data_IF_675537858113
#
_entry.id   IF_675537858113
#
_cell.length_a   1.000
_cell.length_b   1.000
_cell.length_c   1.000
_cell.angle_alpha   90.00
_cell.angle_beta   90.00
_cell.angle_gamma   90.00
#
_symmetry.space_group_name_H-M   'P 1'
#
loop_
_entity.id
_entity.type
_entity.pdbx_description
1 polymer ?
#
# COMPACT_ATOMS: atom_id res chain seq x y z
N UNK A 1 7.00 12.00 18.08
CA UNK A 1 6.45 11.91 16.86
C UNK A 1 6.02 10.60 16.42
N UNK A 2 4.88 10.61 15.91
CA UNK A 2 3.89 9.10 15.13
C UNK A 2 4.97 8.49 13.97
N UNK A 3 5.87 7.31 13.84
CA UNK A 3 6.24 7.35 12.38
C UNK A 3 5.03 5.77 11.92
N UNK A 4 5.00 6.02 10.73
CA UNK A 4 3.95 5.24 10.84
C UNK A 4 4.49 4.61 9.22
N UNK A 5 4.31 3.12 8.94
CA UNK A 5 4.47 2.37 7.43
C UNK A 5 3.57 1.86 6.93
N UNK A 6 3.22 2.16 5.93
CA UNK A 6 2.07 1.38 4.64
C UNK A 6 2.50 0.67 4.12
N UNK A 7 2.13 -0.82 4.16
CA UNK A 7 2.29 -1.89 3.38
C UNK A 7 1.17 -2.37 2.16
N UNK A 8 1.25 -2.30 0.95
CA UNK A 8 0.26 -2.86 0.18
C UNK A 8 1.17 -4.02 -0.37
N UNK A 9 0.16 -5.15 0.10
CA UNK A 9 0.26 -6.73 -0.70
C UNK A 9 -0.70 -6.39 -1.68
N UNK A 10 -0.50 -6.05 -2.61
CA UNK A 10 -1.21 -5.79 -4.17
C UNK A 10 -2.11 -6.97 -4.41
N UNK A 11 -3.64 -7.12 -5.09
CA UNK A 11 -4.20 -7.86 -5.33
C UNK A 11 -5.47 -8.56 -4.55
N UNK A 12 -5.07 -8.53 -3.08
CA UNK A 12 -5.52 -9.78 -2.12
C UNK A 12 -7.35 -9.43 -1.70
N UNK A 13 -7.85 -10.36 -2.07
CA UNK A 13 -9.21 -10.23 -1.67
C UNK A 13 -9.50 -10.33 -0.33
N UNK A 14 -10.39 -9.92 0.44
CA UNK A 14 -10.78 -9.90 1.86
C UNK A 14 -10.76 -11.53 2.55
N UNK A 15 -11.74 -12.29 1.51
CA UNK A 15 -11.61 -13.83 2.27
C UNK A 15 -10.69 -14.45 2.13
N UNK A 16 -9.55 -14.06 1.46
CA UNK A 16 -7.63 -14.73 1.35
C UNK A 16 -7.19 -14.19 2.53
N UNK A 17 -7.47 -12.90 2.94
CA UNK A 17 -6.92 -12.19 4.02
C UNK A 17 -7.35 -13.15 5.36
N UNK A 18 -8.08 -13.07 5.47
CA UNK A 18 -8.94 -13.73 6.81
C UNK A 18 -9.01 -15.29 7.10
N UNK A 19 -8.37 -16.17 5.65
CA UNK A 19 -8.18 -17.37 5.70
C UNK A 19 -6.66 -17.85 5.98
N UNK A 20 -5.91 -17.09 5.49
CA UNK A 20 -4.49 -17.40 5.04
C UNK A 20 -3.55 -17.02 5.59
N UNK A 21 -3.81 -15.55 6.43
CA UNK A 21 -2.85 -14.68 6.97
C UNK A 21 -3.16 -14.61 8.58
N UNK A 22 -2.52 -16.20 8.98
CA UNK A 22 -2.72 -16.88 10.04
C UNK A 22 -1.70 -16.16 11.07
N UNK A 23 -0.57 -15.58 10.70
CA UNK A 23 0.31 -14.39 12.08
C UNK A 23 -0.69 -13.14 11.77
N UNK A 24 -1.25 -12.52 10.73
CA UNK A 24 -1.59 -10.87 11.06
C UNK A 24 -2.97 -11.86 11.86
N UNK A 25 -3.59 -12.10 11.51
CA UNK A 25 -5.31 -12.66 12.15
C UNK A 25 -4.91 -13.14 14.51
N UNK A 26 -3.40 -13.59 14.54
CA UNK A 26 -3.35 -13.99 15.50
C UNK A 26 -3.01 -12.97 16.46
N UNK A 27 -2.31 -12.00 15.38
CA UNK A 27 -2.20 -10.60 16.47
C UNK A 27 -3.01 -9.90 16.73
N UNK A 28 -4.44 -9.91 15.81
CA UNK A 28 -5.73 -9.06 15.98
C UNK A 28 -6.35 -10.00 17.09
N UNK A 29 -6.56 -11.43 17.28
CA UNK A 29 -6.66 -12.17 18.32
C UNK A 29 -6.05 -12.00 19.77
N UNK A 30 -4.96 -11.36 19.74
CA UNK A 30 -4.40 -11.12 20.98
C UNK A 30 -4.61 -9.34 21.32
N UNK A 31 -5.26 -8.68 20.56
CA UNK A 31 -5.20 -7.44 20.94
C UNK A 31 -4.12 -6.55 20.68
N UNK A 32 -3.48 -6.74 19.83
CA UNK A 32 -2.47 -6.33 19.41
C UNK A 32 -2.08 -5.70 18.03
N UNK A 33 -2.98 -6.28 17.37
CA UNK A 33 -3.62 -5.56 16.12
C UNK A 33 -5.22 -5.08 15.77
N UNK A 34 -5.84 -4.15 14.95
CA UNK A 34 -7.06 -4.17 14.85
C UNK A 34 -7.07 -4.45 13.26
N UNK A 35 -8.51 -4.85 13.23
CA UNK A 35 -8.37 -5.38 11.36
C UNK A 35 -10.07 -5.15 10.75
N UNK A 36 -9.75 -4.40 9.99
CA UNK A 36 -11.25 -3.70 8.89
C UNK A 36 -11.03 -4.10 7.55
N UNK A 37 -12.65 -4.33 7.24
CA UNK A 37 -12.51 -4.56 5.88
C UNK A 37 -12.12 -3.27 5.29
N UNK A 38 -12.05 -3.08 4.01
CA UNK A 38 -11.66 -1.79 3.57
C UNK A 38 -12.12 -2.02 1.59
N UNK A 39 -12.63 -0.71 1.51
CA UNK A 39 -13.43 -0.81 -0.09
C UNK A 39 -12.47 -0.23 -1.58
N UNK A 40 -11.84 -0.73 -2.05
CA UNK A 40 -11.52 0.15 -3.13
C UNK A 40 -12.50 0.77 -3.62
N UNK A 41 -12.12 1.92 -4.29
CA UNK A 41 -12.49 2.68 -5.57
C UNK A 41 -13.05 2.34 -7.00
N UNK A 42 -13.68 2.87 -8.14
CA UNK A 42 -13.62 2.09 -9.49
C UNK A 42 -13.64 3.20 -9.90
N UNK A 43 -12.44 2.88 -11.22
CA UNK A 43 -12.59 1.20 -11.51
C UNK A 43 -11.02 0.59 -10.07
N UNK A 44 -11.47 -0.49 -9.96
CA UNK A 44 -10.33 -1.19 -9.04
C UNK A 44 -9.25 -2.04 -9.37
N UNK A 45 -8.60 -0.81 -10.12
CA UNK A 45 -7.20 -1.41 -10.92
C UNK A 45 -6.05 -0.89 -9.89
N UNK A 46 -4.76 -1.26 -9.83
CA UNK A 46 -3.99 -0.73 -9.47
C UNK A 46 -3.62 0.71 -9.31
N UNK A 47 -3.14 1.32 -10.96
CA UNK A 47 -3.05 2.33 -10.50
C UNK A 47 -4.32 3.18 -10.55
N UNK A 48 -5.55 3.05 -10.44
CA UNK A 48 -6.49 4.17 -9.92
C UNK A 48 -6.33 4.12 -8.61
N UNK A 49 -6.26 2.48 -7.51
CA UNK A 49 -6.18 2.74 -6.26
C UNK A 49 -4.89 3.38 -6.04
N UNK A 50 -3.28 3.11 -6.98
CA UNK A 50 -2.65 3.85 -5.85
C UNK A 50 -2.23 5.67 -6.22
N UNK A 51 -3.20 6.10 -7.32
CA UNK A 51 -3.60 7.28 -6.75
C UNK A 51 -4.53 7.90 -6.23
N UNK A 52 -5.80 6.93 -5.52
CA UNK A 52 -6.60 7.22 -4.93
C UNK A 52 -6.08 6.93 -3.43
N UNK A 53 -5.38 5.88 -2.96
CA UNK A 53 -4.81 5.83 -1.96
C UNK A 53 -3.92 7.11 -1.17
N UNK A 54 -3.09 8.03 -2.10
CA UNK A 54 -2.20 8.87 -1.83
C UNK A 54 -2.66 10.26 -1.88
N UNK A 55 -3.75 10.07 -2.64
CA UNK A 55 -3.97 11.69 -2.69
C UNK A 55 -5.06 11.97 -2.18
N UNK A 56 -5.95 10.69 -1.94
CA UNK A 56 -7.70 11.11 -1.46
C UNK A 56 -8.70 11.48 -2.24
N UNK A 57 -8.66 11.32 -3.52
CA UNK A 57 -9.08 11.83 -4.45
C UNK A 57 -10.02 10.63 -5.08
N UNK A 58 -11.15 10.49 -6.00
CA UNK A 58 -11.44 9.21 -6.78
C UNK A 58 -10.93 9.82 -8.02
N UNK A 59 -11.29 8.57 -8.97
CA UNK A 59 -10.58 8.21 -10.47
C UNK A 59 -11.40 9.45 -11.22
N UNK A 60 -12.52 9.63 -10.91
CA UNK A 60 -13.00 11.20 -11.82
C UNK A 60 -12.35 12.13 -11.63
N UNK A 61 -12.10 12.32 -10.31
CA UNK A 61 -11.51 13.52 -10.19
C UNK A 61 -9.81 13.29 -10.46
N UNK A 62 -8.89 12.77 -10.36
CA UNK A 62 -7.28 12.41 -10.74
C UNK A 62 -7.18 11.96 -12.25
N UNK A 63 -8.60 11.36 -12.79
CA UNK A 63 -8.34 10.96 -14.18
C UNK A 63 -7.54 9.33 -14.91
N UNK A 64 -6.94 8.97 -13.74
CA UNK A 64 -6.66 7.64 -13.85
C UNK A 64 -7.35 6.68 -13.80
N UNK A 65 -7.60 5.91 -14.78
CA UNK A 65 -8.80 4.97 -14.79
C UNK A 65 -7.86 3.38 -15.05
N UNK A 66 -7.16 3.44 -15.64
CA UNK A 66 -5.93 1.89 -15.96
C UNK A 66 -4.48 2.05 -15.76
N UNK A 67 -4.08 1.52 -16.12
CA UNK A 67 -2.65 1.17 -16.42
C UNK A 67 -1.85 2.15 -17.60
N UNK A 68 -2.46 1.97 -18.02
CA UNK A 68 -2.08 2.94 -19.02
C UNK A 68 -1.88 4.81 -19.13
N UNK A 69 -2.88 4.93 -18.17
CA UNK A 69 -2.90 6.66 -17.66
C UNK A 69 -2.05 7.10 -16.60
N UNK A 70 -0.66 6.37 -16.47
CA UNK A 70 0.51 7.01 -15.95
C UNK A 70 0.56 8.20 -15.76
N UNK A 71 1.00 9.08 -14.91
CA UNK A 71 1.77 10.48 -15.17
C UNK A 71 1.85 11.04 -14.24
N UNK A 72 2.76 11.98 -13.88
CA UNK A 72 2.96 12.73 -12.51
C UNK A 72 1.68 13.60 -12.34
N UNK A 73 1.04 13.79 -11.36
CA UNK A 73 -0.01 13.72 -10.86
C UNK A 73 0.28 15.35 -10.28
N UNK A 74 -0.72 15.79 -10.59
CA UNK A 74 -0.41 17.71 -9.57
C UNK A 74 -1.43 18.15 -8.78
N UNK A 75 -2.03 16.85 -7.81
CA UNK A 75 -3.06 17.09 -6.37
C UNK A 75 -1.63 16.91 -5.17
N UNK A 76 -2.33 17.50 -4.13
CA UNK A 76 -1.59 17.57 -2.95
C UNK A 76 -1.75 16.30 -2.63
N UNK A 77 -0.78 15.06 -2.22
CA UNK A 77 -0.59 13.70 -1.58
C UNK A 77 -0.03 13.52 -0.75
N UNK A 78 -0.14 12.64 0.01
CA UNK A 78 0.26 11.64 1.54
C UNK A 78 2.44 12.59 1.41
N UNK A 79 2.71 12.01 0.51
CA UNK A 79 4.69 12.50 -0.02
C UNK A 79 4.57 14.23 0.16
N UNK A 80 4.09 14.87 -0.53
CA UNK A 80 4.17 16.16 -0.47
C UNK A 80 3.69 16.98 0.72
N UNK A 81 2.80 16.61 1.37
CA UNK A 81 1.96 17.73 2.39
C UNK A 81 2.88 16.91 3.89
N UNK A 82 3.50 15.39 3.88
CA UNK A 82 4.36 15.48 4.83
C UNK A 82 5.66 16.17 4.58
N UNK A 83 6.77 15.64 3.57
CA UNK A 83 7.75 16.10 3.54
C UNK A 83 7.53 18.17 3.19
N UNK A 84 6.40 18.83 3.32
CA UNK A 84 6.34 20.48 3.34
C UNK A 84 6.39 20.28 5.04
N UNK A 85 5.54 18.98 5.45
CA UNK A 85 5.66 18.96 7.21
C UNK A 85 6.87 19.13 7.89
N UNK A 86 8.18 18.57 7.05
CA UNK A 86 9.55 18.33 7.40
C UNK A 86 9.65 16.80 7.94
N UNK A 87 8.79 16.15 7.60
CA UNK A 87 8.62 14.71 7.91
C UNK A 87 9.50 14.19 6.60
N UNK A 88 10.34 13.09 6.95
CA UNK A 88 11.13 12.11 6.01
C UNK A 88 10.52 11.31 5.68
N UNK A 89 10.24 10.97 3.96
CA UNK A 89 9.48 10.01 3.46
C UNK A 89 10.23 8.87 2.69
N UNK A 90 10.11 7.61 2.80
CA UNK A 90 10.22 6.53 2.31
C UNK A 90 9.46 5.76 1.38
N UNK A 91 9.95 5.24 -0.33
CA UNK A 91 9.15 4.29 -0.66
C UNK A 91 10.13 3.05 -0.97
N UNK A 92 9.48 2.27 -1.04
CA UNK A 92 9.88 0.79 -1.59
C UNK A 92 8.96 0.23 -2.96
N UNK A 93 8.85 0.30 -3.74
CA UNK A 93 7.27 0.28 -4.82
C UNK A 93 8.03 0.06 -6.31
N UNK A 94 6.62 -0.28 -6.85
CA UNK A 94 6.49 -0.28 -8.41
C UNK A 94 6.67 1.35 -8.76
N UNK A 95 6.78 1.34 -10.12
CA UNK A 95 7.69 2.32 -10.49
C UNK A 95 6.78 3.44 -11.07
N UNK A 96 5.42 2.87 -10.56
CA UNK A 96 4.27 3.82 -10.78
C UNK A 96 3.90 4.83 -9.84
N UNK A 97 4.27 4.36 -8.69
CA UNK A 97 4.56 5.65 -7.47
C UNK A 97 5.71 6.29 -7.69
N UNK A 98 6.58 6.09 -8.33
CA UNK A 98 7.76 7.70 -8.73
C UNK A 98 6.78 8.34 -9.91
N UNK A 99 5.98 7.46 -10.87
CA UNK A 99 5.86 8.40 -12.16
C UNK A 99 4.56 9.38 -10.89
N UNK A 100 3.74 8.82 -10.52
CA UNK A 100 2.64 9.37 -9.48
C UNK A 100 3.31 10.73 -8.79
N UNK A 101 3.86 10.66 -8.20
CA UNK A 101 3.98 10.98 -6.99
C UNK A 101 5.55 12.23 -6.51
N UNK A 102 6.56 11.39 -7.66
CA UNK A 102 8.13 11.99 -7.77
C UNK A 102 8.15 12.41 -9.17
N UNK A 103 8.36 11.57 -10.70
CA UNK A 103 9.34 12.16 -11.48
C UNK A 103 8.35 11.02 -12.67
N UNK A 104 7.80 11.90 -13.92
CA UNK A 104 7.37 11.17 -14.70
C UNK A 104 8.41 11.45 -16.62
N UNK A 105 8.63 10.96 -17.34
CA UNK A 105 8.11 9.42 -17.27
C UNK A 105 9.52 8.77 -16.62
N UNK A 106 9.35 7.64 -16.45
CA UNK A 106 10.52 7.04 -15.21
C UNK A 106 11.34 6.76 -15.91
N UNK A 107 12.43 6.61 -15.24
CA UNK A 107 13.53 6.46 -16.17
C UNK A 107 14.62 5.46 -15.07
N UNK A 108 14.93 4.02 -15.64
CA UNK A 108 15.20 3.32 -14.48
C UNK A 108 16.80 3.54 -14.42
N UNK A 109 17.32 4.40 -14.93
CA UNK A 109 19.11 4.73 -14.64
C UNK A 109 18.84 5.74 -13.64
N UNK A 110 18.15 6.90 -13.53
CA UNK A 110 17.66 8.12 -12.91
C UNK A 110 17.37 7.85 -11.48
N UNK A 111 16.11 7.27 -11.79
CA UNK A 111 14.99 7.01 -10.55
C UNK A 111 15.37 5.59 -10.02
N UNK A 112 15.62 5.07 -10.16
CA UNK A 112 15.30 3.14 -9.66
C UNK A 112 15.88 3.06 -8.07
N UNK A 113 16.99 4.44 -7.81
CA UNK A 113 17.43 4.59 -6.40
C UNK A 113 17.69 6.09 -6.52
N UNK A 114 16.85 6.76 -5.36
CA UNK A 114 16.42 8.29 -5.26
C UNK A 114 16.81 8.52 -3.74
N UNK A 115 17.91 9.51 -3.73
CA UNK A 115 18.12 10.29 -2.24
C UNK A 115 18.10 11.68 -2.58
N UNK A 116 16.95 12.33 -2.52
CA UNK A 116 17.45 13.35 -2.22
C UNK A 116 15.84 14.69 -1.19
N UNK A 117 16.84 15.13 -0.41
CA UNK A 117 15.57 15.72 0.52
C UNK A 117 14.82 16.74 0.65
N UNK A 118 15.18 17.61 -0.70
CA UNK A 118 14.13 18.20 -1.02
C UNK A 118 12.65 17.26 -1.99
N UNK A 119 13.11 16.82 -2.27
CA UNK A 119 11.80 15.44 -3.22
C UNK A 119 10.75 15.62 -2.71
N UNK A 120 9.62 15.32 -2.97
CA UNK A 120 8.55 14.84 -2.65
C UNK A 120 8.33 13.72 -1.88
N UNK A 121 9.42 12.96 -2.15
CA UNK A 121 9.78 11.31 -1.96
C UNK A 121 10.84 11.32 -1.73
N UNK A 122 11.45 11.99 -0.02
CA UNK A 122 13.24 11.76 0.18
C UNK A 122 14.07 10.62 -0.38
N UNK A 123 13.43 9.63 0.13
CA UNK A 123 13.85 8.19 -0.39
C UNK A 123 13.51 7.19 -1.32
N UNK A 124 13.55 7.09 -2.38
CA UNK A 124 12.77 5.97 -3.02
C UNK A 124 13.96 4.77 -3.34
N UNK A 125 13.62 3.75 -3.76
CA UNK A 125 13.51 2.67 -4.07
C UNK A 125 12.57 2.05 -5.07
N UNK A 126 12.65 1.65 -5.94
CA UNK A 126 11.69 1.89 -6.79
C UNK A 126 12.10 0.41 -8.51
N UNK A 127 11.22 -0.61 -8.28
CA UNK A 127 11.39 -1.53 -9.69
C UNK A 127 10.64 -1.29 -10.46
N UNK A 128 10.43 -2.33 -11.46
CA UNK A 128 9.77 -2.39 -12.48
C UNK A 128 9.56 -3.71 -13.10
N UNK A 129 8.68 -4.14 -13.67
CA UNK A 129 8.07 -5.55 -14.32
C UNK A 129 8.45 -4.94 -15.38
N UNK A 130 9.17 -4.35 -16.17
CA UNK A 130 9.52 -4.74 -17.26
C UNK A 130 10.42 -5.80 -17.57
N UNK A 131 10.18 -6.24 -19.31
CA UNK A 131 10.93 -7.72 -19.28
C UNK A 131 9.96 -9.01 -19.12
N UNK A 132 9.36 -8.41 -18.36
CA UNK A 132 7.29 -9.29 -17.88
C UNK A 132 6.97 -9.75 -19.35
N UNK A 133 6.96 -11.02 -19.57
CA UNK A 133 5.51 -11.49 -20.49
C UNK A 133 4.61 -12.34 -19.69
N UNK A 134 3.35 -12.57 -20.62
CA UNK A 134 2.63 -13.53 -20.03
C UNK A 134 3.39 -15.00 -19.57
N UNK A 135 3.92 -15.20 -20.55
CA UNK A 135 5.31 -16.45 -19.79
C UNK A 135 6.13 -16.11 -18.70
N UNK A 136 6.43 -15.50 -18.18
CA UNK A 136 7.57 -14.87 -17.60
C UNK A 136 6.95 -13.48 -16.45
N UNK A 137 6.67 -13.61 -15.46
CA UNK A 137 5.95 -13.08 -14.62
C UNK A 137 7.39 -13.07 -13.08
N UNK A 138 7.90 -11.82 -13.36
CA UNK A 138 8.52 -12.39 -12.34
C UNK A 138 8.34 -10.54 -12.03
N UNK A 139 8.53 -11.21 -10.04
CA UNK A 139 8.11 -9.53 -9.54
C UNK A 139 9.92 -9.79 -8.34
N UNK A 140 10.28 -8.71 -8.23
CA UNK A 140 11.06 -8.66 -6.93
C UNK A 140 10.61 -9.46 -5.84
N UNK A 141 11.62 -10.23 -5.42
CA UNK A 141 11.50 -11.23 -4.05
C UNK A 141 11.28 -9.73 -2.78
N UNK A 142 10.04 -10.24 -2.28
CA UNK A 142 9.45 -9.81 -1.27
C UNK A 142 9.92 -9.77 -0.08
N UNK A 143 10.96 -10.77 0.00
CA UNK A 143 12.17 -10.41 1.44
C UNK A 143 13.03 -9.44 1.03
N UNK A 144 13.44 -9.21 -0.14
CA UNK A 144 14.21 -7.99 -0.51
C UNK A 144 13.74 -6.86 0.25
N UNK A 145 12.54 -6.62 -0.99
CA UNK A 145 11.70 -5.46 -0.50
C UNK A 145 11.47 -4.77 1.12
N UNK A 146 11.29 -6.01 1.61
CA UNK A 146 11.07 -5.53 2.83
C UNK A 146 12.31 -5.28 3.74
N UNK A 147 13.66 -5.92 3.12
CA UNK A 147 14.92 -5.78 4.21
C UNK A 147 14.94 -4.39 3.31
N UNK A 148 14.46 -3.37 2.47
CA UNK A 148 15.23 -2.62 1.82
C UNK A 148 14.40 -1.38 2.64
N UNK A 149 12.56 -1.86 3.00
CA UNK A 149 12.11 -0.57 3.40
C UNK A 149 12.53 -0.95 5.13
N UNK A 150 13.02 -1.62 5.41
CA UNK A 150 13.99 -1.92 7.06
C UNK A 150 14.89 -1.05 6.86
N UNK A 151 15.80 -1.05 6.11
CA UNK A 151 17.13 -0.17 5.82
C UNK A 151 17.07 0.98 6.05
N UNK A 152 15.76 1.63 5.07
CA UNK A 152 15.17 2.86 4.96
C UNK A 152 14.58 2.97 6.03
N UNK A 153 14.20 2.51 7.30
CA UNK A 153 13.34 2.67 8.68
C UNK A 153 15.11 3.44 9.46
N UNK A 154 15.70 2.27 9.43
CA UNK A 154 17.02 2.31 10.56
C UNK A 154 18.15 2.92 10.06
N UNK A 155 18.26 3.09 8.35
CA UNK A 155 19.66 4.09 8.23
C UNK A 155 19.04 5.44 7.89
N UNK A 156 17.88 5.40 7.15
CA UNK A 156 17.71 6.52 6.64
C UNK A 156 16.84 7.62 7.45
N UNK A 157 16.32 6.76 8.69
CA UNK A 157 14.94 7.59 10.04
C UNK A 157 13.81 7.51 9.62
N UNK A 158 13.04 7.40 8.25
CA UNK A 158 12.24 7.67 7.52
C UNK A 158 10.86 7.65 8.63
N UNK A 159 10.18 8.93 8.28
CA UNK A 159 8.78 9.05 9.76
C UNK A 159 7.94 8.52 9.08
N UNK A 160 7.66 8.45 7.46
CA UNK A 160 6.92 7.61 7.23
C UNK A 160 7.25 6.58 5.81
N UNK A 161 6.78 5.67 5.50
CA UNK A 161 7.60 4.79 4.61
C UNK A 161 5.76 4.35 4.29
N UNK A 162 6.83 3.79 2.49
CA UNK A 162 4.85 2.89 1.87
C UNK A 162 6.41 1.60 1.32
N UNK A 163 5.96 0.43 1.38
CA UNK A 163 6.24 -0.64 1.05
C UNK A 163 5.20 -1.16 0.10
N UNK A 164 5.23 -1.20 -1.30
CA UNK A 164 4.23 -2.00 -2.18
C UNK A 164 4.95 -3.40 -3.23
N UNK A 165 4.01 -4.57 -3.05
CA UNK A 165 4.63 -5.84 -3.49
C UNK A 165 3.64 -6.43 -4.72
N UNK A 166 4.25 -6.73 -5.93
CA UNK A 166 3.48 -7.32 -6.88
C UNK A 166 3.02 -9.04 -6.74
N UNK A 167 3.36 -9.52 -5.77
CA UNK A 167 3.55 -11.23 -5.73
C UNK A 167 2.29 -11.86 -5.96
N UNK A 168 1.54 -11.16 -5.19
CA UNK A 168 0.10 -11.85 -5.16
C UNK A 168 -0.65 -11.23 -6.08
N UNK A 169 -0.99 -10.41 -6.28
CA UNK A 169 -1.83 -10.01 -7.85
C UNK A 169 -0.85 -10.56 -8.71
N UNK A 170 0.13 -10.79 -9.04
CA UNK A 170 0.71 -11.98 -10.31
C UNK A 170 0.41 -13.01 -9.69
N UNK A 171 0.12 -13.84 -9.23
CA UNK A 171 -0.30 -15.38 -8.54
C UNK A 171 -1.21 -15.26 -8.59
N UNK A 172 -2.11 -14.39 -8.32
CA UNK A 172 -3.52 -14.19 -8.77
C UNK A 172 -4.24 -14.19 -10.12
N UNK A 173 -3.38 -13.46 -11.10
CA UNK A 173 -3.24 -13.70 -12.65
C UNK A 173 -3.03 -14.98 -12.93
N UNK A 174 -2.14 -15.42 -12.53
CA UNK A 174 -1.54 -16.43 -13.25
C UNK A 174 -2.40 -17.91 -13.03
N UNK A 175 -2.45 -18.06 -11.59
CA UNK A 175 -3.32 -19.51 -11.18
C UNK A 175 -4.26 -19.16 -10.34
N UNK A 176 -5.45 -18.24 -10.81
CA UNK A 176 -6.60 -18.22 -9.75
C UNK A 176 -6.49 -17.64 -8.27
N UNK A 177 -8.04 -17.69 -7.69
CA UNK A 177 -7.54 -17.05 -6.31
C UNK A 177 -8.15 -18.53 -5.50
N UNK A 178 -8.92 -19.36 -6.22
CA UNK A 178 -9.16 -20.64 -6.03
C UNK A 178 -8.39 -21.69 -5.89
N UNK A 179 -7.22 -21.52 -5.91
CA UNK A 179 -6.47 -23.00 -6.20
C UNK A 179 -5.43 -22.72 -4.72
N UNK A 180 -4.67 -23.84 -4.64
CA UNK A 180 -3.53 -24.22 -3.84
C UNK A 180 -2.58 -23.39 -3.98
N UNK A 181 -1.94 -23.38 -5.41
CA UNK A 181 -0.63 -22.19 -5.22
C UNK A 181 -0.96 -20.71 -5.06
N UNK A 182 -2.07 -20.24 -5.20
CA UNK A 182 -2.81 -19.33 -4.72
C UNK A 182 -2.44 -19.52 -2.50
N UNK A 183 -3.43 -20.19 -2.63
CA UNK A 183 -3.32 -20.35 -0.83
C UNK A 183 -1.58 -20.72 -0.07
N UNK A 184 -0.70 -21.37 -1.14
CA UNK A 184 0.73 -21.12 -0.59
C UNK A 184 1.37 -20.10 -0.78
N UNK A 185 1.08 -19.37 -1.58
CA UNK A 185 1.83 -17.70 -1.79
C UNK A 185 0.90 -16.79 -0.60
N UNK A 186 -0.09 -16.81 -0.26
CA UNK A 186 -0.71 -16.21 0.81
C UNK A 186 -0.15 -16.25 1.87
N UNK A 187 -0.11 -17.58 2.44
CA UNK A 187 0.65 -18.34 3.34
C UNK A 187 2.20 -17.72 3.62
N UNK A 188 2.75 -17.63 2.64
CA UNK A 188 4.55 -17.91 2.72
C UNK A 188 4.38 -16.22 2.79
N UNK A 189 3.70 -15.28 2.10
CA UNK A 189 3.82 -13.66 2.21
C UNK A 189 3.56 -13.64 3.87
N UNK A 190 2.66 -13.84 4.01
CA UNK A 190 2.46 -13.56 5.99
C UNK A 190 3.88 -14.21 6.62
N UNK A 191 4.40 -15.69 6.82
CA UNK A 191 5.19 -15.95 7.46
C UNK A 191 6.14 -15.16 7.23
N UNK A 192 6.64 -14.20 5.48
CA UNK A 192 7.82 -13.51 5.08
C UNK A 192 7.91 -12.04 5.78
N UNK A 193 6.63 -11.49 5.84
CA UNK A 193 6.31 -10.61 6.43
C UNK A 193 6.41 -10.30 8.14
N UNK A 194 5.77 -11.47 8.70
CA UNK A 194 5.81 -11.31 10.07
C UNK A 194 7.07 -10.89 10.81
N UNK A 195 8.15 -10.98 10.69
CA UNK A 195 9.40 -11.02 10.96
C UNK A 195 9.79 -9.55 10.65
N UNK A 196 9.40 -8.78 9.86
CA UNK A 196 9.83 -7.50 9.59
C UNK A 196 8.25 -7.02 10.29
N UNK A 197 7.47 -7.20 10.11
CA UNK A 197 6.78 -6.44 11.04
C UNK A 197 7.11 -6.55 12.37
N UNK A 198 7.23 -7.51 13.12
CA UNK A 198 7.93 -7.53 14.50
C UNK A 198 9.16 -6.50 14.44
N UNK A 199 9.46 -6.64 13.93
CA UNK A 199 11.00 -5.84 14.01
C UNK A 199 10.70 -3.80 13.49
N UNK A 200 10.02 -3.94 12.84
CA UNK A 200 9.39 -2.24 12.78
C UNK A 200 8.45 -2.07 13.72
N UNK A 201 7.57 -2.61 14.30
CA UNK A 201 7.49 -2.19 15.74
C UNK A 201 7.69 -1.96 16.69
N UNK A 202 9.02 -2.86 17.07
CA UNK A 202 10.74 -2.53 18.11
C UNK A 202 11.17 -1.20 17.11
N UNK A 203 11.26 -0.89 16.62
CA UNK A 203 11.37 0.05 16.09
C UNK A 203 11.03 1.83 16.08
N UNK A 204 9.34 1.01 16.85
CA UNK A 204 8.56 2.25 17.17
C UNK A 204 7.52 3.18 16.03
N UNK A 205 7.71 1.97 14.70
CA UNK A 205 6.60 2.55 13.76
C UNK A 205 5.42 1.74 14.16
N UNK A 206 4.26 2.34 13.86
CA UNK A 206 2.65 2.10 13.47
C UNK A 206 2.47 1.45 11.93
N UNK A 207 2.18 0.46 11.80
CA UNK A 207 2.12 -0.42 10.63
C UNK A 207 0.24 -0.66 10.21
N UNK A 208 0.06 -0.33 9.30
CA UNK A 208 -0.48 -0.59 8.28
C UNK A 208 -0.44 -1.86 7.33
N UNK A 209 -1.34 -2.62 6.75
CA UNK A 209 -1.12 -3.78 6.07
C UNK A 209 -2.59 -3.55 5.62
N UNK A 210 -2.34 -3.38 4.08
CA UNK A 210 -3.91 -3.93 3.37
C UNK A 210 -3.31 -4.25 2.05
N UNK A 211 -4.44 -4.01 1.42
CA UNK A 211 -3.94 -4.05 -0.14
C UNK A 211 -4.69 -2.80 -1.15
N UNK A 212 -4.15 -3.28 -2.33
CA UNK A 212 -4.99 -1.97 -3.20
C UNK A 212 -6.56 -1.89 -3.93
N UNK A 213 -6.80 -2.96 -4.19
CA UNK A 213 -7.46 -3.85 -4.42
C UNK A 213 -7.67 -5.47 -3.79
N UNK A 214 -8.71 -6.16 -4.39
CA UNK A 214 -8.67 -7.59 -3.97
C UNK A 214 -9.14 -7.63 -5.84
N UNK A 215 -9.30 -9.49 -6.32
CA UNK A 215 -9.50 -10.07 -7.28
C UNK A 215 -10.87 -11.33 -6.73
N UNK A 216 -11.42 -11.20 -8.25
CA UNK A 216 -11.89 -11.97 -7.84
C UNK A 216 -11.76 -13.99 -8.00
N UNK A 217 -12.42 -14.85 -8.17
CA UNK A 217 -11.65 -16.17 -7.99
C UNK A 217 -11.35 -16.67 -9.91
N UNK A 218 -11.45 -15.60 -10.32
CA UNK A 218 -10.55 -16.11 -12.01
C UNK A 218 -9.21 -15.00 -11.87
N UNK A 219 -8.72 -13.97 -10.59
CA UNK A 219 -8.05 -13.57 -10.85
C UNK A 219 -8.46 -12.55 -11.52
N UNK A 220 -9.47 -11.42 -11.70
CA UNK A 220 -9.86 -10.59 -12.62
C UNK A 220 -9.74 -9.21 -11.37
N UNK A 221 -9.30 -8.51 -11.65
CA UNK A 221 -10.04 -6.68 -10.45
C UNK A 221 -10.61 -5.76 -11.51
N UNK A 222 -10.89 -4.51 -11.12
CA UNK A 222 -11.01 -3.72 -12.13
C UNK A 222 -12.77 -3.28 -11.99
N UNK A 223 -13.50 -4.49 -11.66
CA UNK A 223 -14.84 -4.62 -11.76
C UNK A 223 -15.82 -4.13 -10.64
N UNK A 224 -16.93 -4.27 -10.27
CA UNK A 224 -17.52 -4.16 -8.62
C UNK A 224 -17.65 -5.37 -8.37
N UNK A 225 -17.49 -6.57 -8.69
CA UNK A 225 -17.36 -7.73 -7.78
C UNK A 225 -17.11 -7.31 -5.84
N UNK A 226 -17.60 -7.88 -4.57
CA UNK A 226 -17.05 -7.75 -3.68
C UNK A 226 -15.44 -8.09 -3.72
N UNK A 227 -15.48 -9.33 -4.17
CA UNK A 227 -13.79 -9.97 -4.04
C UNK A 227 -12.76 -9.27 -5.19
N UNK A 228 -13.59 -8.32 -5.85
CA UNK A 228 -12.12 -7.12 -6.89
C UNK A 228 -12.40 -6.07 -5.61
N UNK A 229 -13.02 -5.11 -5.21
CA UNK A 229 -13.00 -4.42 -3.84
C UNK A 229 -12.78 -4.15 -2.97
N UNK A 230 -13.36 -5.50 -2.06
CA UNK A 230 -13.15 -5.49 -0.84
C UNK A 230 -11.86 -6.07 -0.20
N UNK A 231 -10.86 -5.62 0.69
CA UNK A 231 -10.11 -5.83 0.82
C UNK A 231 -9.84 -6.05 2.43
N UNK A 232 -8.65 -6.77 3.10
CA UNK A 232 -8.50 -6.39 4.76
C UNK A 232 -7.69 -5.01 5.05
N UNK A 233 -8.07 -4.25 5.86
CA UNK A 233 -7.08 -3.27 6.61
C UNK A 233 -6.57 -3.79 8.10
N UNK A 234 -5.55 -4.08 8.33
CA UNK A 234 -4.86 -4.07 9.10
C UNK A 234 -4.24 -3.19 10.07
N UNK A 235 -3.98 -2.65 11.46
CA UNK A 235 -3.34 -1.75 12.03
C UNK A 235 -3.01 -2.00 13.11
N UNK A 236 -1.57 -1.76 13.06
CA UNK A 236 -0.26 -2.17 14.42
C UNK A 236 0.03 -0.95 15.22
N UNK A 237 -1.37 -0.10 15.96
CA UNK A 237 -1.11 1.20 16.18
C UNK A 237 -1.44 1.23 17.96
N UNK A 238 -1.91 2.52 18.14
CA UNK A 238 -2.23 3.06 19.13
C UNK A 238 -3.52 4.00 19.42
N UNK A 239 -4.00 3.86 17.75
CA UNK A 239 -5.27 5.02 17.50
C UNK A 239 -6.17 3.69 17.42
N UNK A 240 -7.68 4.30 17.75
CA UNK A 240 -9.09 3.80 17.74
C UNK A 240 -9.37 3.58 16.33
N UNK A 241 -9.73 2.56 15.44
CA UNK A 241 -10.64 2.46 14.32
C UNK A 241 -12.18 2.45 14.43
N UNK A 242 -12.90 2.61 13.44
CA UNK A 242 -14.76 2.59 13.52
C UNK A 242 -14.64 1.20 14.07
N UNK A 243 -15.95 0.89 14.58
CA UNK A 243 -16.53 -0.41 14.80
C UNK A 243 -15.92 -1.38 13.46
N UNK A 244 -16.47 -2.61 13.51
CA UNK A 244 -15.68 -3.65 12.97
C UNK A 244 -16.42 -4.05 11.63
N UNK A 245 -18.13 -4.09 11.87
CA UNK A 245 -19.02 -3.94 10.95
C UNK A 245 -18.79 -2.97 9.78
N UNK A 246 -18.02 -1.76 10.10
CA UNK A 246 -17.89 -0.98 9.22
C UNK A 246 -17.18 -0.83 8.04
N UNK A 247 -17.46 -0.65 7.33
CA UNK A 247 -16.77 -0.54 6.11
C UNK A 247 -15.32 0.51 6.01
N UNK A 248 -13.98 0.53 5.31
CA UNK A 248 -13.45 1.61 5.63
C UNK A 248 -13.90 2.12 3.81
N UNK A 249 -13.76 3.35 3.52
CA UNK A 249 -13.86 3.78 2.33
C UNK A 249 -12.06 4.09 1.98
N UNK A 250 -11.23 3.83 0.48
CA UNK A 250 -10.18 3.86 0.15
C UNK A 250 -9.67 5.09 0.41
N UNK A 251 -10.37 6.21 0.18
CA UNK A 251 -10.25 7.78 0.00
C UNK A 251 -10.08 7.90 0.77
N UNK A 252 -10.31 7.44 2.62
CA UNK A 252 -10.37 7.98 3.99
C UNK A 252 -8.66 7.77 3.93
N UNK A 253 -8.48 6.82 2.92
CA UNK A 253 -6.78 6.40 3.58
C UNK A 253 -5.75 7.81 4.10
N UNK A 254 -6.11 8.73 2.91
CA UNK A 254 -4.55 9.60 2.84
C UNK A 254 -4.91 10.25 4.35
N UNK A 255 -5.97 11.24 4.33
CA UNK A 255 -6.17 12.09 4.83
C UNK A 255 -6.71 11.22 6.78
N UNK A 256 -6.80 9.80 6.86
CA UNK A 256 -6.60 9.50 8.13
C UNK A 256 -4.80 9.19 8.05
N UNK A 257 -3.95 8.93 7.17
CA UNK A 257 -2.12 8.62 7.35
C UNK A 257 -1.90 10.55 7.85
N UNK A 258 -2.54 11.45 6.78
CA UNK A 258 -1.78 13.21 7.90
C UNK A 258 -2.39 13.01 9.00
N UNK A 259 -3.46 12.92 9.20
CA UNK A 259 -4.08 13.13 10.60
C UNK A 259 -3.59 12.40 11.36
N UNK A 260 -2.72 11.39 11.88
CA UNK A 260 -1.96 10.50 12.28
C UNK A 260 -0.87 10.63 12.69
N UNK A 261 0.31 11.20 11.72
CA UNK A 261 1.28 11.81 11.42
C UNK A 261 1.11 13.37 12.01
N UNK A 262 0.62 13.81 12.29
CA UNK A 262 -0.53 15.31 12.66
C UNK A 262 0.12 16.30 11.89
N UNK A 263 -0.41 15.94 10.75
CA UNK A 263 -0.33 16.86 9.65
C UNK A 263 -1.63 17.31 8.89
N UNK A 264 -1.77 18.86 8.68
CA UNK A 264 -3.13 19.11 8.06
C UNK A 264 -3.51 18.80 6.48
N UNK A 265 -4.86 18.24 6.80
CA UNK A 265 -5.36 17.76 5.60
C UNK A 265 -6.02 18.68 4.57
N UNK A 266 -5.18 18.40 3.05
CA UNK A 266 -5.80 19.39 2.48
C UNK A 266 -7.11 19.50 1.93
N UNK A 267 -7.74 20.80 2.07
CA UNK A 267 -9.03 20.79 2.06
C UNK A 267 -9.81 19.92 0.18
N UNK A 268 -8.65 19.15 -0.35
CA UNK A 268 -9.37 18.42 -1.51
C UNK A 268 -9.58 17.24 -1.09
N UNK A 269 -8.34 16.43 0.08
CA UNK A 269 -9.66 15.31 0.42
C UNK A 269 -10.51 15.54 1.63
N UNK A 270 -11.28 15.07 0.92
CA UNK A 270 -12.99 15.01 1.85
C UNK A 270 -13.59 13.94 2.30
N UNK A 271 -12.91 12.95 2.13
CA UNK A 271 -12.95 11.94 2.96
C UNK A 271 -12.58 12.09 4.24
N UNK A 272 -13.87 12.11 5.63
CA UNK A 272 -13.04 11.86 6.73
C UNK A 272 -13.00 11.00 6.88
N UNK A 273 -11.01 11.28 8.16
CA UNK A 273 -10.12 10.36 8.59
C UNK A 273 -11.14 9.67 9.54
N UNK A 274 -10.45 8.49 9.74
CA UNK A 274 -10.81 7.06 10.31
C UNK A 274 -10.24 7.02 11.74
N UNK A 275 -8.95 7.49 11.84
CA UNK A 275 -7.92 7.25 13.17
C UNK A 275 -8.98 8.13 14.04
N UNK A 276 -9.29 8.09 14.90
CA UNK A 276 -9.82 8.40 16.34
C UNK A 276 -8.67 8.49 17.21
N UNK A 277 -8.43 9.97 17.54
CA UNK A 277 -7.35 10.50 18.40
C UNK A 277 -7.31 9.92 19.81
#
# INVERSE_FOLDING_TARGET
MTKLLLIILDGVPYRNWRRLFGNLEGWVERGEAQVRRMRAVLPSTSASCYASIHTGLPPQVHRIWDNAGIRRLEFPDVFSELTKAGKVTGAVTHSYWSEFFNRAPFDVVRDIEYDEPEGPITHGRFHTMHGYGHANQMTPADYDLFGTLTRLCEIKGIDYGILHTCTLDSMGHRFFHDCEEMDHACYAMDGTLAPFLHRWRQNGYEVIVTADHGQDARGHHGGTGEDQRDFAFYYFGNSGLPPEDQVLDQLALAPSILTRMGVAVPPTMQAAPFFTR
#
